data_IF_822535840862
#
_entry.id   IF_822535840862
#
_cell.length_a   1.000
_cell.length_b   1.000
_cell.length_c   1.000
_cell.angle_alpha   90.00
_cell.angle_beta   90.00
_cell.angle_gamma   90.00
#
_symmetry.space_group_name_H-M   'P 1'
#
loop_
_entity.id
_entity.type
_entity.pdbx_description
1 polymer ?
#
# COMPACT_ATOMS: atom_id res chain seq x y z
N UNK A 1 -15.57 -66.91 45.72
CA UNK A 1 -16.95 -66.22 46.37
C UNK A 1 -17.48 -66.04 45.67
N UNK A 2 -18.79 -66.72 45.97
CA UNK A 2 -19.35 -66.53 45.36
C UNK A 2 -20.54 -65.23 46.03
N UNK A 3 -21.13 -64.45 44.91
CA UNK A 3 -22.66 -64.24 45.53
C UNK A 3 -23.97 -64.41 44.29
N UNK A 4 -24.70 -65.56 44.44
CA UNK A 4 -26.06 -65.46 43.74
C UNK A 4 -26.86 -64.27 44.14
N UNK A 5 -27.55 -64.42 43.23
CA UNK A 5 -28.92 -63.26 43.49
C UNK A 5 -29.94 -63.52 42.42
N UNK A 6 -31.09 -64.65 42.59
CA UNK A 6 -31.86 -64.88 42.34
C UNK A 6 -33.18 -63.92 42.47
N UNK A 7 -34.17 -63.56 41.89
CA UNK A 7 -34.85 -64.09 41.27
C UNK A 7 -36.04 -63.10 40.41
N UNK A 8 -37.07 -64.21 39.90
CA UNK A 8 -38.98 -64.05 39.77
C UNK A 8 -39.08 -63.38 38.49
N UNK A 9 -39.63 -63.98 37.20
CA UNK A 9 -40.44 -64.00 36.38
C UNK A 9 -41.73 -63.30 37.01
N UNK A 10 -41.91 -62.16 36.09
CA UNK A 10 -43.45 -61.86 36.25
C UNK A 10 -43.82 -61.44 34.32
N UNK A 11 -45.13 -62.51 34.08
CA UNK A 11 -45.68 -62.46 32.44
C UNK A 11 -46.38 -61.19 32.61
N UNK A 12 -46.39 -60.34 31.27
CA UNK A 12 -47.36 -59.63 30.67
C UNK A 12 -47.37 -59.72 28.98
N UNK A 13 -48.25 -59.04 28.06
CA UNK A 13 -48.35 -59.71 27.01
C UNK A 13 -48.33 -60.03 25.75
N UNK A 14 -48.51 -61.22 25.06
CA UNK A 14 -47.96 -60.71 23.79
C UNK A 14 -48.84 -59.96 22.94
N UNK A 15 -48.67 -59.21 22.51
CA UNK A 15 -49.12 -58.14 21.21
C UNK A 15 -48.68 -58.30 20.28
N UNK A 16 -49.75 -58.86 19.34
CA UNK A 16 -49.93 -59.34 17.77
C UNK A 16 -49.50 -57.71 17.54
N UNK A 17 -48.53 -57.72 16.53
CA UNK A 17 -48.06 -56.48 15.36
C UNK A 17 -48.39 -57.16 14.18
N UNK A 18 -49.69 -56.48 13.59
CA UNK A 18 -50.23 -57.12 12.42
C UNK A 18 -48.94 -56.49 11.24
N UNK A 19 -48.86 -57.28 10.16
CA UNK A 19 -48.19 -57.09 9.23
C UNK A 19 -49.20 -56.34 8.41
N UNK A 20 -48.90 -54.61 8.22
CA UNK A 20 -48.53 -53.62 7.13
C UNK A 20 -47.70 -53.64 6.22
N UNK A 21 -47.48 -54.88 5.04
CA UNK A 21 -46.71 -54.82 4.26
C UNK A 21 -46.93 -53.57 3.00
N UNK A 22 -46.07 -52.10 4.11
CA UNK A 22 -46.51 -51.37 2.17
C UNK A 22 -45.72 -51.46 1.64
N UNK A 23 -46.61 -51.38 0.45
CA UNK A 23 -46.00 -51.14 -1.33
C UNK A 23 -45.02 -49.93 -1.18
N UNK A 24 -43.97 -50.02 -1.36
CA UNK A 24 -43.22 -49.24 -1.96
C UNK A 24 -43.34 -49.15 -3.34
N UNK A 25 -44.18 -47.90 -3.87
CA UNK A 25 -43.61 -47.86 -5.10
C UNK A 25 -41.97 -46.93 -5.29
N UNK A 26 -41.88 -46.98 -6.34
CA UNK A 26 -40.37 -46.88 -6.72
C UNK A 26 -41.21 -45.38 -7.15
N UNK A 27 -40.90 -44.20 -6.31
CA UNK A 27 -40.91 -43.20 -6.16
C UNK A 27 -39.30 -42.38 -6.19
N UNK A 28 -39.11 -42.05 -7.81
CA UNK A 28 -37.72 -41.30 -7.81
C UNK A 28 -37.31 -40.75 -6.21
N UNK A 29 -35.88 -41.24 -6.73
CA UNK A 29 -34.78 -40.80 -5.74
C UNK A 29 -34.34 -39.37 -6.10
N UNK A 30 -35.61 -38.42 -5.65
CA UNK A 30 -34.41 -37.18 -5.50
C UNK A 30 -33.45 -37.19 -4.70
N UNK A 31 -32.00 -37.29 -6.02
CA UNK A 31 -30.74 -36.73 -4.98
C UNK A 31 -31.35 -35.35 -4.38
N UNK A 32 -31.06 -35.70 -2.91
CA UNK A 32 -30.98 -34.43 -2.10
C UNK A 32 -29.37 -33.74 -2.38
N UNK A 33 -30.01 -32.97 -3.34
CA UNK A 33 -28.66 -31.61 -3.47
C UNK A 33 -28.20 -31.70 -2.29
N UNK A 34 -27.75 -31.91 -1.51
CA UNK A 34 -26.81 -30.82 -0.48
C UNK A 34 -25.79 -30.09 -0.81
N UNK A 35 -26.42 -29.11 -1.57
CA UNK A 35 -26.25 -27.37 -1.67
C UNK A 35 -25.04 -27.17 -0.09
N UNK A 36 -23.98 -27.78 0.19
CA UNK A 36 -23.00 -27.49 0.91
C UNK A 36 -22.93 -25.82 -0.28
N UNK A 37 -23.33 -24.99 0.46
CA UNK A 37 -23.35 -23.64 -0.19
C UNK A 37 -21.86 -22.98 0.87
N UNK A 38 -20.71 -23.99 -0.01
CA UNK A 38 -19.17 -23.44 -0.08
C UNK A 38 -19.62 -21.73 -0.33
N UNK A 39 -19.59 -21.29 0.78
CA UNK A 39 -19.38 -19.69 0.13
C UNK A 39 -18.11 -19.23 -0.74
N UNK A 40 -18.54 -19.30 -1.91
CA UNK A 40 -17.94 -19.00 -3.36
C UNK A 40 -16.72 -17.64 -2.36
N UNK A 41 -16.04 -17.80 -2.21
CA UNK A 41 -14.72 -16.42 -1.33
C UNK A 41 -14.71 -15.78 -2.88
N UNK A 42 -15.23 -14.55 -2.94
CA UNK A 42 -15.05 -13.38 -3.95
C UNK A 42 -13.76 -13.60 -4.40
N UNK A 43 -13.86 -13.74 -6.08
CA UNK A 43 -12.28 -13.89 -7.05
C UNK A 43 -11.59 -12.36 -6.41
N UNK A 44 -10.27 -12.55 -6.33
CA UNK A 44 -9.64 -11.41 -6.08
C UNK A 44 -8.02 -11.67 -7.33
N UNK A 45 -8.07 -9.89 -7.62
CA UNK A 45 -6.94 -10.34 -8.39
C UNK A 45 -6.07 -8.88 -7.75
N UNK A 46 -5.03 -8.93 -8.02
CA UNK A 46 -3.81 -7.62 -7.89
C UNK A 46 -3.37 -7.67 -8.93
N UNK A 47 -3.07 -5.71 -9.60
CA UNK A 47 -2.70 -5.53 -10.94
C UNK A 47 -1.94 -4.10 -10.17
N UNK A 48 -0.67 -4.63 -10.72
CA UNK A 48 0.23 -3.12 -10.00
C UNK A 48 0.46 -2.45 -11.27
N UNK A 49 0.59 -1.51 -11.12
CA UNK A 49 0.44 -0.44 -12.33
C UNK A 49 2.46 0.38 -12.01
N UNK A 50 3.03 0.28 -12.37
CA UNK A 50 4.55 0.60 -12.43
C UNK A 50 4.38 2.17 -12.65
N UNK A 51 3.93 2.51 -13.82
CA UNK A 51 3.42 4.31 -13.46
C UNK A 51 2.82 5.04 -12.87
N UNK A 52 1.69 4.61 -12.04
CA UNK A 52 1.37 5.10 -11.22
C UNK A 52 1.90 4.86 -9.58
N UNK A 53 2.38 3.80 -9.59
CA UNK A 53 2.98 3.10 -8.61
C UNK A 53 2.30 2.70 -8.06
N UNK A 54 1.23 2.36 -8.31
CA UNK A 54 -0.12 1.42 -7.32
C UNK A 54 -0.07 0.22 -7.34
N UNK A 55 -0.65 -0.36 -6.36
CA UNK A 55 -1.33 -1.94 -6.31
C UNK A 55 -2.64 -1.50 -6.44
N UNK A 56 -3.39 -1.96 -6.90
CA UNK A 56 -5.23 -2.22 -7.02
C UNK A 56 -5.28 -3.34 -6.95
N UNK A 57 -5.59 -3.74 -5.80
CA UNK A 57 -7.04 -4.94 -5.54
C UNK A 57 -8.36 -4.82 -5.56
N UNK A 58 -8.67 -5.80 -6.84
CA UNK A 58 -9.61 -6.51 -7.02
C UNK A 58 -10.66 -7.13 -6.88
N UNK A 59 -12.09 -7.20 -5.93
CA UNK A 59 -12.47 -8.12 -5.69
C UNK A 59 -13.85 -7.92 -5.98
N UNK A 60 -14.78 -9.05 -6.49
CA UNK A 60 -16.35 -9.15 -7.24
C UNK A 60 -16.99 -8.61 -5.90
N UNK A 61 -18.05 -8.03 -6.29
CA UNK A 61 -18.70 -6.86 -5.97
C UNK A 61 -18.19 -5.92 -4.76
N UNK A 62 -16.95 -5.24 -4.71
CA UNK A 62 -16.28 -4.46 -4.04
C UNK A 62 -15.64 -2.88 -5.36
N UNK A 63 -15.92 -2.13 -4.94
CA UNK A 63 -14.84 -1.48 -4.92
C UNK A 63 -12.99 -1.62 -5.25
N UNK A 64 -12.52 -0.93 -6.13
CA UNK A 64 -11.36 -1.86 -6.58
C UNK A 64 -10.72 -0.79 -5.22
N UNK A 65 -10.18 -1.00 -4.48
CA UNK A 65 -8.83 -0.71 -3.60
C UNK A 65 -7.62 -0.13 -4.10
N UNK A 66 -6.84 0.71 -3.62
CA UNK A 66 -5.65 1.08 -4.24
C UNK A 66 -4.93 1.64 -3.49
N UNK A 67 -3.36 1.18 -3.54
CA UNK A 67 -2.30 1.30 -2.23
C UNK A 67 -1.20 1.81 -3.24
N UNK A 68 -0.23 2.73 -2.80
CA UNK A 68 0.78 3.21 -2.87
C UNK A 68 2.16 2.00 -3.18
N UNK A 69 2.96 1.76 -4.03
CA UNK A 69 3.76 1.08 -3.92
C UNK A 69 5.42 1.36 -3.94
N UNK A 70 6.55 1.45 -3.59
CA UNK A 70 7.79 1.65 -4.07
C UNK A 70 7.77 0.09 -4.78
N UNK A 71 8.68 0.56 -6.34
CA UNK A 71 8.95 -0.21 -7.13
C UNK A 71 10.43 0.14 -7.25
N UNK A 72 10.84 -0.84 -8.32
CA UNK A 72 12.40 -0.97 -8.34
C UNK A 72 13.07 0.59 -9.06
N UNK A 73 14.26 0.67 -8.28
CA UNK A 73 15.11 1.93 -8.74
C UNK A 73 15.68 1.95 -10.35
N UNK A 74 16.05 3.14 -10.85
CA UNK A 74 16.46 3.42 -11.97
C UNK A 74 17.60 2.47 -12.62
N UNK A 75 17.35 1.65 -13.36
CA UNK A 75 18.09 0.52 -14.47
C UNK A 75 17.85 -1.18 -13.61
N UNK A 76 17.05 -0.66 -12.13
CA UNK A 76 16.52 -2.19 -11.43
C UNK A 76 15.22 -2.83 -12.82
N UNK A 77 15.44 -4.16 -13.67
CA UNK A 77 14.41 -4.73 -14.36
C UNK A 77 13.19 -4.73 -13.25
N UNK A 78 12.16 -4.82 -13.61
CA UNK A 78 10.45 -5.19 -12.92
C UNK A 78 9.93 -6.54 -13.91
N UNK A 79 9.74 -7.92 -13.70
CA UNK A 79 9.05 -8.61 -14.63
C UNK A 79 7.36 -7.71 -14.86
N UNK A 80 7.28 -7.51 -16.18
CA UNK A 80 6.16 -7.11 -16.72
C UNK A 80 5.39 -8.56 -16.84
N UNK A 81 3.89 -8.74 -16.98
CA UNK A 81 2.71 -9.50 -16.90
C UNK A 81 2.47 -10.70 -16.25
N UNK A 82 2.18 -11.99 -15.89
CA UNK A 82 1.31 -12.51 -15.27
C UNK A 82 1.83 -13.34 -13.98
N UNK A 83 1.49 -12.96 -13.07
CA UNK A 83 2.23 -14.01 -11.68
C UNK A 83 1.10 -13.92 -10.54
N UNK A 84 1.39 -14.70 -9.53
CA UNK A 84 0.42 -15.17 -8.63
C UNK A 84 1.11 -15.39 -7.42
N UNK A 85 0.65 -14.94 -5.94
CA UNK A 85 0.79 -15.21 -4.98
C UNK A 85 0.75 -16.66 -4.51
N UNK A 86 2.35 -17.15 -4.39
CA UNK A 86 2.76 -18.26 -4.05
C UNK A 86 3.06 -18.21 -2.61
N UNK A 87 3.26 -18.13 -1.55
CA UNK A 87 3.37 -18.09 -0.33
C UNK A 87 3.33 -16.47 0.59
N UNK A 88 2.32 -16.80 1.84
CA UNK A 88 2.51 -15.47 2.33
C UNK A 88 3.52 -16.00 3.86
N UNK A 89 4.35 -14.76 4.22
CA UNK A 89 5.06 -14.95 5.06
C UNK A 89 4.60 -13.88 5.90
N UNK A 90 4.33 -14.41 7.57
CA UNK A 90 4.03 -13.24 8.96
C UNK A 90 5.54 -13.35 9.55
N UNK A 91 5.98 -12.53 9.78
CA UNK A 91 6.93 -11.85 10.32
C UNK A 91 8.58 -12.50 9.85
N UNK A 92 8.60 -12.12 8.39
CA UNK A 92 10.08 -12.58 7.43
C UNK A 92 11.09 -12.36 7.85
N UNK A 93 11.88 -13.09 7.82
CA UNK A 93 13.35 -12.79 8.16
C UNK A 93 14.11 -12.37 6.98
N UNK A 94 14.68 -11.53 6.71
CA UNK A 94 15.11 -10.83 5.16
C UNK A 94 16.65 -11.60 4.56
N UNK A 95 16.88 -12.17 4.09
CA UNK A 95 18.39 -12.42 3.00
C UNK A 95 18.51 -11.22 2.26
N UNK A 96 19.72 -10.31 2.25
CA UNK A 96 19.94 -9.52 1.17
C UNK A 96 20.35 -10.78 -0.16
N UNK A 97 19.84 -10.38 -1.28
CA UNK A 97 19.98 -10.97 -2.65
C UNK A 97 21.67 -10.89 -2.76
N UNK A 98 22.47 -11.62 -3.42
CA UNK A 98 23.79 -11.41 -4.05
C UNK A 98 24.14 -10.54 -4.80
N UNK A 99 22.96 -9.52 -5.60
CA UNK A 99 23.43 -8.44 -6.29
C UNK A 99 23.45 -7.17 -5.10
N UNK A 100 22.25 -7.19 -3.98
CA UNK A 100 22.54 -6.08 -3.13
C UNK A 100 23.47 -6.86 -2.22
N UNK A 101 24.37 -7.58 -1.61
CA UNK A 101 25.64 -7.97 -1.23
C UNK A 101 26.82 -7.29 -2.12
N UNK A 102 26.76 -6.98 -3.55
CA UNK A 102 27.73 -7.13 -3.93
C UNK A 102 27.37 -5.11 -3.94
N UNK A 103 26.49 -4.68 -4.50
CA UNK A 103 25.81 -3.08 -4.43
C UNK A 103 26.76 -2.55 -2.84
N UNK A 104 26.28 -3.06 -1.46
CA UNK A 104 26.01 -3.01 -0.29
C UNK A 104 27.57 -4.21 0.43
N UNK A 105 28.46 -4.44 0.24
CA UNK A 105 29.50 -5.61 0.97
C UNK A 105 28.54 -5.82 2.44
N UNK A 106 28.88 -4.64 3.19
CA UNK A 106 28.58 -4.63 4.29
C UNK A 106 27.09 -4.99 4.62
N UNK A 107 26.45 -5.24 4.22
CA UNK A 107 25.44 -5.98 4.62
C UNK A 107 25.13 -6.98 5.28
N UNK A 108 24.11 -7.48 6.30
CA UNK A 108 24.32 -8.64 6.91
C UNK A 108 24.12 -9.49 6.39
N UNK A 109 24.09 -11.56 6.93
CA UNK A 109 23.58 -12.59 6.10
C UNK A 109 22.49 -12.31 6.11
N UNK A 110 21.42 -11.81 7.10
CA UNK A 110 20.43 -11.81 7.31
C UNK A 110 19.72 -10.61 8.79
N UNK A 111 18.60 -10.30 9.01
CA UNK A 111 17.91 -9.47 9.46
C UNK A 111 16.92 -10.37 9.91
N UNK A 112 16.75 -10.52 11.16
CA UNK A 112 15.62 -11.16 12.09
C UNK A 112 14.53 -10.32 12.01
N UNK A 113 13.13 -10.75 12.16
CA UNK A 113 11.72 -9.99 12.29
C UNK A 113 12.20 -8.71 13.23
N UNK A 114 11.05 -7.60 13.08
CA UNK A 114 11.39 -6.49 13.83
C UNK A 114 11.94 -5.68 13.28
N UNK A 115 11.53 -4.57 14.19
CA UNK A 115 11.76 -2.80 13.47
C UNK A 115 12.77 -2.16 12.16
N UNK A 116 13.81 -2.61 12.44
CA UNK A 116 14.61 -2.98 11.72
C UNK A 116 14.88 -4.09 10.18
N UNK A 117 13.40 -4.92 9.86
CA UNK A 117 13.63 -5.77 8.84
C UNK A 117 13.32 -5.35 7.72
N UNK A 118 13.61 -5.02 6.48
CA UNK A 118 13.10 -4.19 5.29
C UNK A 118 11.98 -4.91 4.58
N UNK A 119 11.64 -5.94 5.18
CA UNK A 119 10.42 -6.49 4.63
C UNK A 119 9.43 -6.42 5.48
N UNK A 120 9.18 -5.77 6.36
CA UNK A 120 8.60 -5.47 7.17
C UNK A 120 8.02 -6.84 8.27
N UNK A 121 6.87 -6.31 8.23
CA UNK A 121 5.76 -7.56 8.92
C UNK A 121 5.36 -8.88 8.27
N UNK A 122 5.05 -8.51 7.17
CA UNK A 122 4.24 -8.99 6.35
C UNK A 122 5.24 -9.65 4.95
N UNK A 123 5.17 -10.67 4.15
CA UNK A 123 5.71 -10.34 2.54
C UNK A 123 4.56 -11.39 2.20
N UNK A 124 4.47 -11.09 0.34
CA UNK A 124 3.53 -12.03 -0.23
C UNK A 124 4.88 -12.27 -1.48
N UNK A 125 5.52 -13.39 -1.56
CA UNK A 125 6.29 -14.21 -2.07
C UNK A 125 5.62 -14.53 -3.62
N UNK A 126 5.75 -13.88 -5.09
CA UNK A 126 5.36 -13.86 -6.29
C UNK A 126 5.74 -15.28 -7.01
N UNK A 127 5.02 -15.56 -7.97
CA UNK A 127 5.77 -16.17 -9.33
C UNK A 127 6.71 -16.06 -9.85
N UNK A 128 7.31 -15.52 -9.82
CA UNK A 128 9.13 -14.54 -9.84
C UNK A 128 9.75 -15.31 -9.20
N UNK A 129 11.02 -15.56 -9.16
CA UNK A 129 12.14 -15.42 -8.47
C UNK A 129 12.57 -14.48 -7.93
N UNK A 130 12.18 -14.58 -6.88
CA UNK A 130 12.94 -13.51 -6.02
C UNK A 130 12.67 -12.02 -5.71
N UNK A 131 11.13 -12.19 -6.27
CA UNK A 131 10.33 -10.86 -6.56
C UNK A 131 9.12 -10.73 -5.40
N UNK A 132 8.78 -9.72 -4.60
CA UNK A 132 7.68 -10.28 -3.83
C UNK A 132 6.61 -9.01 -3.50
N UNK A 133 5.82 -8.89 -2.59
CA UNK A 133 5.38 -7.59 -2.11
C UNK A 133 5.13 -7.79 -0.92
N UNK A 134 5.78 -6.98 -0.23
CA UNK A 134 5.90 -7.03 1.30
C UNK A 134 5.67 -5.65 2.09
N UNK A 135 6.34 -5.18 3.35
CA UNK A 135 6.04 -4.08 3.89
C UNK A 135 7.49 -3.49 3.88
N UNK A 136 7.56 -2.14 5.11
CA UNK A 136 8.58 -1.77 5.01
C UNK A 136 9.03 -1.21 5.76
N UNK A 137 10.54 -1.44 6.71
CA UNK A 137 10.91 -0.27 7.61
C UNK A 137 11.08 1.08 7.32
N UNK A 138 11.28 1.37 6.39
CA UNK A 138 11.56 2.97 5.32
C UNK A 138 10.23 3.38 4.24
N UNK A 139 9.05 3.76 5.28
CA UNK A 139 7.61 4.02 4.65
C UNK A 139 8.06 5.28 3.76
N UNK A 140 8.94 5.78 4.12
CA UNK A 140 9.22 6.74 3.00
C UNK A 140 9.30 6.48 1.83
N UNK A 141 9.96 5.43 1.23
CA UNK A 141 10.69 4.75 0.37
C UNK A 141 8.86 4.27 -0.39
N UNK A 142 7.81 4.51 -0.30
CA UNK A 142 6.57 3.78 -0.63
C UNK A 142 6.65 5.24 -1.55
N UNK A 143 5.84 4.66 -3.19
CA UNK A 143 5.59 6.04 -4.04
C UNK A 143 6.75 6.08 -4.76
N UNK A 144 7.64 5.56 -4.42
CA UNK A 144 9.20 6.40 -5.14
C UNK A 144 9.88 4.76 -6.08
N UNK A 145 10.55 4.74 -6.94
CA UNK A 145 11.69 4.01 -7.36
C UNK A 145 12.69 3.54 -6.50
N UNK A 146 12.80 2.97 -5.85
CA UNK A 146 13.68 2.54 -4.48
C UNK A 146 13.87 1.35 -3.95
N UNK A 147 13.53 0.24 -4.50
CA UNK A 147 13.68 -0.79 -4.52
C UNK A 147 14.74 -1.74 -5.14
N UNK A 148 15.32 -2.94 -4.88
CA UNK A 148 15.79 -4.12 -5.59
C UNK A 148 15.23 -4.46 -6.59
N UNK A 149 13.51 -4.94 -6.75
CA UNK A 149 13.15 -5.02 -7.60
C UNK A 149 11.41 -5.82 -7.09
N UNK A 150 11.68 -5.31 -5.88
CA UNK A 150 9.97 -6.00 -5.12
C UNK A 150 9.01 -4.79 -5.17
N UNK A 151 8.10 -5.29 -4.24
CA UNK A 151 6.84 -3.91 -4.35
C UNK A 151 6.71 -3.50 -2.67
N UNK A 152 7.13 -2.86 -2.37
CA UNK A 152 7.37 -2.29 -1.00
C UNK A 152 5.97 -1.32 -0.83
N UNK A 153 5.29 -2.10 0.34
CA UNK A 153 3.90 -1.28 0.81
C UNK A 153 4.52 -0.40 1.86
N UNK A 154 3.75 0.52 2.22
CA UNK A 154 3.17 0.74 3.91
C UNK A 154 2.73 -0.37 5.04
N UNK A 155 3.07 -0.56 6.36
CA UNK A 155 2.87 -1.44 7.11
C UNK A 155 1.38 -1.70 7.55
N UNK A 156 0.87 -0.47 7.24
CA UNK A 156 -0.39 -0.50 7.73
C UNK A 156 -1.53 -1.03 6.36
N UNK A 157 -1.25 -1.14 5.03
CA UNK A 157 -1.71 -1.67 3.60
C UNK A 157 -1.11 -2.88 3.52
N UNK A 158 0.12 -3.30 3.90
CA UNK A 158 0.90 -4.90 3.69
C UNK A 158 0.07 -5.92 4.43
N UNK A 159 -0.32 -5.07 6.10
CA UNK A 159 -0.93 -6.20 6.61
C UNK A 159 -2.37 -6.28 6.09
N UNK A 160 -3.08 -5.03 5.59
CA UNK A 160 -4.77 -5.47 4.93
C UNK A 160 -4.18 -5.88 3.76
N UNK A 161 -3.69 -6.11 3.11
CA UNK A 161 -3.67 -6.78 1.74
C UNK A 161 -3.11 -8.12 2.22
N UNK A 162 -2.39 -8.66 3.33
CA UNK A 162 -1.81 -9.76 3.27
C UNK A 162 -2.75 -10.77 3.85
N UNK A 163 -3.89 -9.63 4.71
CA UNK A 163 -5.58 -11.02 5.48
C UNK A 163 -6.22 -11.17 4.28
N UNK A 164 -6.68 -9.97 3.35
CA UNK A 164 -7.34 -9.88 2.43
C UNK A 164 -7.24 -11.21 1.28
N UNK A 165 -5.95 -11.14 0.84
CA UNK A 165 -5.28 -11.89 -0.57
C UNK A 165 -5.14 -13.41 0.17
N UNK A 166 -5.61 -14.80 -0.65
CA UNK A 166 -5.42 -15.83 0.12
C UNK A 166 -4.22 -15.95 -0.98
N UNK A 167 -3.35 -17.22 -1.00
CA UNK A 167 -2.23 -17.88 -1.67
C UNK A 167 -3.29 -17.95 -3.34
N UNK A 168 -2.45 -17.97 -4.54
CA UNK A 168 -2.91 -17.89 -5.64
C UNK A 168 -3.44 -17.34 -6.38
N UNK A 169 -3.77 -16.24 -5.34
CA UNK A 169 -4.60 -15.21 -6.01
C UNK A 169 -3.67 -14.11 -7.11
N UNK A 170 -4.21 -14.14 -8.40
CA UNK A 170 -3.70 -13.76 -9.64
C UNK A 170 -2.98 -12.69 -9.78
N UNK A 171 -1.68 -12.17 -10.15
CA UNK A 171 -1.33 -10.89 -9.81
C UNK A 171 -0.69 -10.41 -11.12
N UNK A 172 -1.09 -9.60 -11.56
CA UNK A 172 -0.71 -9.29 -12.96
C UNK A 172 0.15 -7.47 -13.03
N UNK A 173 1.42 -7.34 -13.94
CA UNK A 173 2.77 -6.03 -13.22
C UNK A 173 2.11 -5.33 -14.63
N UNK A 174 1.78 -4.01 -14.86
CA UNK A 174 1.64 -3.62 -15.66
C UNK A 174 2.57 -2.03 -16.06
N UNK A 175 3.15 -1.70 -17.37
CA UNK A 175 3.88 -0.72 -17.38
C UNK A 175 2.84 0.70 -17.37
N UNK A 176 1.70 0.65 -17.98
CA UNK A 176 1.16 2.05 -17.91
C UNK A 176 -0.06 2.49 -17.14
N UNK A 177 -1.02 2.81 -17.25
CA UNK A 177 -2.20 3.07 -15.89
C UNK A 177 -2.99 2.23 -15.95
N UNK A 178 -3.49 1.44 -14.78
CA UNK A 178 -4.91 0.83 -15.35
C UNK A 178 -5.92 1.90 -15.53
N UNK A 179 -6.55 1.50 -16.79
CA UNK A 179 -7.74 2.43 -17.41
C UNK A 179 -9.35 1.60 -17.03
N UNK A 180 -9.74 2.79 -16.40
CA UNK A 180 -10.81 2.49 -15.50
C UNK A 180 -12.16 1.30 -15.32
N UNK A 181 -11.75 0.49 -16.84
CA UNK A 181 -12.11 -1.07 -17.13
C UNK A 181 -11.88 -2.03 -16.31
N UNK A 182 -11.12 -2.05 -15.40
CA UNK A 182 -10.64 -3.37 -14.95
C UNK A 182 -12.22 -3.93 -14.03
N UNK A 183 -12.92 -4.00 -14.65
CA UNK A 183 -14.46 -4.63 -13.73
C UNK A 183 -14.27 -5.99 -14.49
N UNK A 184 -14.30 -6.71 -13.24
CA UNK A 184 -14.01 -8.20 -13.29
C UNK A 184 -12.75 -9.22 -13.40
N UNK A 185 -12.68 -9.88 -12.22
CA UNK A 185 -10.99 -10.56 -12.36
C UNK A 185 -11.34 -11.92 -13.59
N UNK A 186 -10.51 -11.18 -14.05
CA UNK A 186 -9.58 -12.05 -15.09
C UNK A 186 -9.81 -13.52 -14.88
N UNK A 187 -10.75 -14.57 -14.95
CA UNK A 187 -11.01 -15.70 -14.89
C UNK A 187 -9.99 -16.57 -16.22
N UNK A 188 -8.48 -16.49 -16.12
CA UNK A 188 -8.10 -16.83 -17.65
C UNK A 188 -6.96 -17.19 -17.14
N UNK A 189 -6.71 -18.91 -17.86
CA UNK A 189 -5.04 -19.45 -17.49
C UNK A 189 -4.21 -18.91 -18.12
N UNK A 190 -3.30 -18.94 -17.60
CA UNK A 190 -1.83 -18.44 -18.21
C UNK A 190 -1.11 -19.31 -19.04
N UNK A 191 -1.16 -18.56 -19.89
CA UNK A 191 -0.31 -18.73 -21.29
C UNK A 191 0.30 -17.43 -22.13
N UNK A 192 1.44 -17.35 -22.50
CA UNK A 192 2.27 -16.88 -23.86
C UNK A 192 2.08 -15.26 -23.46
N UNK A 193 3.72 -15.04 -24.17
CA UNK A 193 4.94 -14.03 -24.21
C UNK A 193 4.11 -12.75 -24.36
N UNK A 194 4.74 -11.21 -23.48
CA UNK A 194 4.26 -10.25 -23.87
C UNK A 194 4.76 -9.51 -25.08
N UNK A 195 3.84 -8.85 -25.88
CA UNK A 195 3.58 -8.26 -26.94
C UNK A 195 3.22 -6.76 -26.26
N UNK A 196 4.29 -5.66 -27.00
CA UNK A 196 4.30 -4.14 -27.13
C UNK A 196 2.93 -3.74 -27.77
N UNK A 197 2.11 -2.83 -27.27
CA UNK A 197 1.52 -1.98 -27.74
C UNK A 197 1.94 -0.82 -28.42
N UNK A 198 1.58 -0.07 -29.44
CA UNK A 198 1.56 1.48 -30.06
C UNK A 198 0.92 2.45 -29.47
N UNK A 199 1.84 4.00 -29.91
CA UNK A 199 1.23 4.87 -29.11
C UNK A 199 -0.22 5.66 -30.44
N UNK A 200 -1.51 5.75 -29.50
CA UNK A 200 -2.38 6.55 -30.02
C UNK A 200 -2.72 7.90 -28.99
N UNK A 201 -3.00 8.79 -29.54
CA UNK A 201 -3.43 10.36 -29.17
C UNK A 201 -4.46 10.50 -28.53
N UNK A 202 -4.69 12.00 -27.99
CA UNK A 202 -5.15 12.63 -26.48
C UNK A 202 -7.01 12.99 -27.60
N UNK A 203 -8.20 12.92 -26.67
CA UNK A 203 -8.91 13.85 -27.10
C UNK A 203 -9.62 14.46 -26.30
N UNK A 204 -9.86 15.63 -26.05
CA UNK A 204 -10.72 16.57 -25.38
C UNK A 204 -11.42 15.98 -25.06
N UNK A 205 -12.36 16.39 -23.71
CA UNK A 205 -13.62 16.57 -23.43
C UNK A 205 -14.63 18.20 -23.05
N UNK A 206 -15.46 18.63 -23.19
CA UNK A 206 -16.34 19.27 -22.64
C UNK A 206 -16.92 19.33 -21.54
N UNK A 207 -17.45 20.91 -21.21
CA UNK A 207 -17.98 21.01 -19.81
C UNK A 207 -19.51 21.14 -19.62
N UNK A 208 -19.71 20.44 -18.41
CA UNK A 208 -21.29 21.46 -18.00
C UNK A 208 -20.71 21.74 -16.43
N UNK A 209 -21.79 22.75 -16.35
CA UNK A 209 -21.62 23.56 -15.00
C UNK A 209 -22.51 23.29 -13.73
N UNK A 210 -22.60 23.70 -12.86
CA UNK A 210 -23.11 23.25 -11.36
C UNK A 210 -23.83 24.47 -10.77
N UNK A 211 -24.84 24.37 -10.00
CA UNK A 211 -25.25 25.66 -9.15
C UNK A 211 -24.60 26.39 -8.15
N UNK A 212 -24.80 28.00 -7.34
CA UNK A 212 -24.58 28.82 -7.12
C UNK A 212 -24.35 28.10 -5.49
N UNK A 213 -23.37 28.64 -4.64
CA UNK A 213 -22.75 28.46 -3.62
C UNK A 213 -23.43 29.05 -2.39
N UNK A 214 -24.15 28.39 -1.18
CA UNK A 214 -24.67 29.46 -0.20
C UNK A 214 -23.56 29.86 0.96
N UNK A 215 -23.67 31.54 1.01
CA UNK A 215 -22.26 31.76 1.80
C UNK A 215 -21.68 31.14 3.28
N UNK A 216 -21.10 30.72 3.67
CA UNK A 216 -20.26 30.24 4.63
C UNK A 216 -19.98 32.06 5.56
N UNK A 217 -20.40 31.95 6.99
CA UNK A 217 -20.17 32.45 8.01
C UNK A 217 -18.39 33.08 8.63
N UNK A 218 -17.70 34.32 8.69
CA UNK A 218 -16.57 34.42 8.76
C UNK A 218 -15.80 33.60 9.30
N UNK A 219 -14.44 33.49 9.49
CA UNK A 219 -14.22 32.78 10.36
C UNK A 219 -13.16 33.68 11.51
N UNK A 220 -13.60 33.68 12.97
CA UNK A 220 -12.60 33.93 13.91
C UNK A 220 -11.08 33.56 13.36
N UNK A 221 -10.44 34.15 13.82
CA UNK A 221 -8.93 34.12 14.27
C UNK A 221 -8.78 32.89 14.98
N UNK A 222 -7.93 31.73 14.66
CA UNK A 222 -7.71 30.77 15.72
C UNK A 222 -6.30 31.28 15.75
N UNK A 223 -5.81 31.08 17.62
CA UNK A 223 -4.91 31.67 18.22
C UNK A 223 -3.84 30.93 17.30
N UNK A 224 -2.49 31.29 17.33
CA UNK A 224 -0.90 30.63 16.81
C UNK A 224 -1.35 29.23 17.33
N UNK A 225 -1.08 27.83 16.65
CA UNK A 225 -0.45 26.74 17.23
C UNK A 225 0.66 26.84 17.44
N UNK A 226 0.76 26.07 18.96
CA UNK A 226 2.06 25.98 19.05
C UNK A 226 3.08 25.09 18.13
N UNK A 227 4.30 25.52 17.88
CA UNK A 227 4.96 24.97 17.39
C UNK A 227 6.05 23.49 17.40
N UNK A 228 4.53 22.32 16.82
CA UNK A 228 4.67 20.90 17.20
C UNK A 228 6.02 20.42 16.26
N UNK A 229 6.83 19.75 17.09
CA UNK A 229 8.15 19.82 16.12
C UNK A 229 8.01 19.11 15.03
N UNK A 230 8.89 19.04 14.10
CA UNK A 230 8.32 18.78 12.93
C UNK A 230 8.70 16.75 12.84
N UNK A 231 7.74 15.78 12.98
CA UNK A 231 8.20 14.33 12.87
C UNK A 231 8.84 14.16 11.93
N UNK A 232 9.64 14.65 11.10
CA UNK A 232 10.72 14.92 9.84
C UNK A 232 11.98 14.94 10.37
N UNK A 233 12.04 15.70 11.43
CA UNK A 233 13.43 16.19 12.06
C UNK A 233 14.33 15.17 13.26
N UNK A 234 13.12 14.16 13.89
CA UNK A 234 13.40 13.05 14.37
C UNK A 234 14.47 11.83 13.69
N UNK A 235 13.84 11.63 12.57
CA UNK A 235 14.71 10.70 11.31
C UNK A 235 15.08 11.64 10.57
N UNK A 236 15.92 12.84 10.75
CA UNK A 236 16.58 13.20 9.19
C UNK A 236 18.25 12.79 9.04
N UNK A 237 18.16 11.54 7.80
CA UNK A 237 19.11 11.35 7.77
C UNK A 237 19.88 11.68 6.50
N UNK A 238 19.05 12.84 5.46
CA UNK A 238 18.99 12.90 4.57
C UNK A 238 20.15 14.67 5.02
N UNK A 239 20.97 15.45 3.58
CA UNK A 239 21.89 16.58 4.52
C UNK A 239 20.79 17.63 4.56
N UNK A 240 19.86 17.99 3.32
CA UNK A 240 19.38 19.05 3.39
C UNK A 240 18.11 18.98 4.65
N UNK A 241 17.14 17.86 5.19
CA UNK A 241 16.38 17.36 6.37
C UNK A 241 17.49 18.18 7.54
N UNK A 242 18.48 17.17 7.66
CA UNK A 242 19.30 17.52 8.83
C UNK A 242 19.29 19.28 9.19
N UNK A 243 19.90 19.67 7.84
CA UNK A 243 20.32 21.58 8.04
C UNK A 243 19.13 21.97 8.51
N UNK A 244 18.11 21.76 7.28
CA UNK A 244 16.48 22.45 7.89
C UNK A 244 16.13 22.58 9.26
N UNK A 245 16.19 20.98 9.82
CA UNK A 245 15.94 20.65 11.58
C UNK A 245 16.95 21.54 12.58
N UNK A 246 18.22 21.35 12.02
CA UNK A 246 19.10 21.73 13.18
C UNK A 246 19.25 23.16 13.19
N UNK A 247 18.77 23.86 12.06
CA UNK A 247 18.50 25.68 11.98
C UNK A 247 17.37 26.03 12.11
N UNK A 248 17.14 26.73 13.59
CA UNK A 248 15.82 27.52 14.29
C UNK A 248 14.68 27.94 13.30
N UNK A 249 15.52 29.34 12.26
CA UNK A 249 15.06 30.12 11.86
C UNK A 249 14.25 29.21 10.33
N UNK A 250 15.20 28.07 9.76
CA UNK A 250 15.08 27.29 8.82
C UNK A 250 13.53 26.28 8.99
N UNK A 251 13.83 25.53 10.21
CA UNK A 251 12.63 25.07 10.85
C UNK A 251 11.67 25.78 10.79
N UNK A 252 11.36 26.67 11.46
CA UNK A 252 10.63 27.65 11.41
C UNK A 252 10.01 28.24 10.05
N UNK A 253 10.51 28.36 9.01
CA UNK A 253 10.05 28.78 7.93
C UNK A 253 9.11 27.56 7.17
N UNK A 254 10.34 26.17 7.35
CA UNK A 254 9.36 25.22 6.39
C UNK A 254 8.32 24.71 6.96
N UNK A 255 8.58 24.83 8.51
CA UNK A 255 6.87 24.78 9.26
C UNK A 255 5.96 25.25 9.09
N UNK A 256 6.13 27.15 8.78
CA UNK A 256 4.77 27.66 8.81
C UNK A 256 4.43 27.71 7.08
N UNK A 257 5.07 26.92 5.84
CA UNK A 257 4.65 26.98 4.36
C UNK A 257 4.30 25.86 4.60
N UNK A 258 4.52 24.09 5.04
CA UNK A 258 3.75 23.17 5.84
C UNK A 258 2.56 23.17 6.32
N UNK A 259 2.19 24.46 7.05
CA UNK A 259 0.90 24.49 7.99
C UNK A 259 -0.27 25.54 6.93
N UNK A 260 0.22 26.37 6.39
CA UNK A 260 -0.29 26.71 5.06
C UNK A 260 -1.06 25.96 4.49
N UNK A 261 -0.16 24.74 4.09
CA UNK A 261 -0.41 24.03 2.83
C UNK A 261 -1.18 23.08 3.55
N UNK A 262 -1.35 22.40 5.11
CA UNK A 262 -2.39 21.67 5.85
C UNK A 262 -3.68 22.38 5.86
N UNK A 263 -3.34 23.32 5.96
CA UNK A 263 -4.85 24.53 6.56
C UNK A 263 -5.98 24.03 4.95
N UNK A 264 -4.83 24.72 3.90
CA UNK A 264 -5.51 24.21 2.68
C UNK A 264 -5.78 22.91 2.46
N UNK A 265 -5.59 21.90 2.85
CA UNK A 265 -5.73 20.35 2.26
C UNK A 265 -7.27 20.41 3.14
N UNK A 266 -7.27 20.73 4.43
CA UNK A 266 -8.10 20.13 5.53
C UNK A 266 -9.30 20.89 4.95
N UNK A 267 -9.52 22.23 4.59
CA UNK A 267 -10.30 22.75 3.45
C UNK A 267 -11.12 22.27 2.04
N UNK A 268 -10.49 21.40 2.06
CA UNK A 268 -11.24 20.55 0.80
C UNK A 268 -12.27 19.36 1.12
N UNK A 269 -12.85 18.91 -0.14
CA UNK A 269 -13.55 17.49 0.52
C UNK A 269 -12.43 16.60 0.36
N UNK A 270 -13.14 15.49 1.11
CA UNK A 270 -12.40 14.12 1.41
C UNK A 270 -12.28 13.80 -0.07
N UNK A 271 -12.56 13.62 -1.40
CA UNK A 271 -12.02 13.43 -2.47
C UNK A 271 -11.27 13.86 -3.03
N UNK A 272 -11.13 15.48 -3.06
CA UNK A 272 -10.25 16.38 -3.31
C UNK A 272 -9.14 16.49 -2.35
N UNK A 273 -9.63 16.05 -1.34
CA UNK A 273 -8.23 16.43 -0.30
C UNK A 273 -7.43 14.83 -0.59
N UNK A 274 -7.50 13.86 -1.04
CA UNK A 274 -6.58 12.68 -1.34
C UNK A 274 -5.88 13.69 -2.76
N UNK A 275 -6.55 13.58 -3.61
CA UNK A 275 -5.71 14.44 -4.78
C UNK A 275 -4.91 15.39 -4.60
N UNK A 276 -5.60 16.01 -3.54
CA UNK A 276 -4.39 17.47 -3.60
C UNK A 276 -3.14 17.34 -2.50
N UNK A 277 -3.58 16.13 -1.78
CA UNK A 277 -2.58 15.99 -0.48
C UNK A 277 -1.55 15.09 -1.58
N UNK A 278 -1.98 14.39 -2.27
CA UNK A 278 -0.35 13.94 -3.00
C UNK A 278 0.31 14.50 -4.09
N UNK A 279 -0.63 15.33 -4.54
CA UNK A 279 0.12 16.39 -5.70
C UNK A 279 0.93 17.36 -4.71
N UNK A 280 0.79 17.54 -3.40
CA UNK A 280 1.21 18.54 -2.27
C UNK A 280 2.73 17.58 -2.03
N UNK A 281 2.71 16.48 -1.90
CA UNK A 281 3.93 15.63 -1.73
C UNK A 281 4.74 15.52 -3.01
N UNK A 282 4.25 15.37 -3.96
CA UNK A 282 5.06 15.28 -5.12
C UNK A 282 5.74 17.32 -5.01
N UNK A 283 4.38 18.08 -5.05
CA UNK A 283 5.53 19.38 -5.05
C UNK A 283 6.15 19.89 -3.64
N UNK A 284 6.31 19.17 -2.78
CA UNK A 284 7.05 18.91 -1.68
C UNK A 284 8.72 18.07 -2.32
N UNK A 285 8.84 17.04 -2.56
CA UNK A 285 9.65 16.24 -3.12
C UNK A 285 10.64 17.36 -4.61
N UNK A 286 9.79 18.01 -5.25
CA UNK A 286 10.38 18.74 -6.28
C UNK A 286 10.87 19.74 -5.66
N UNK A 287 10.64 20.59 -4.39
CA UNK A 287 11.09 21.46 -4.14
C UNK A 287 11.90 20.98 -3.40
N UNK A 288 12.49 19.94 -2.40
CA UNK A 288 13.46 19.50 -1.94
C UNK A 288 14.52 19.03 -2.70
N UNK A 289 14.59 18.22 -4.08
CA UNK A 289 15.33 17.89 -4.60
C UNK A 289 15.77 19.07 -5.86
N UNK A 290 14.65 20.25 -5.88
CA UNK A 290 15.75 21.23 -6.83
C UNK A 290 16.46 22.48 -5.47
N UNK A 291 16.37 22.04 -4.52
CA UNK A 291 16.84 23.19 -3.36
C UNK A 291 18.27 22.99 -2.91
N UNK A 292 17.66 20.83 -3.00
CA UNK A 292 19.10 20.18 -2.83
C UNK A 292 20.08 20.68 -3.76
N UNK A 293 19.88 20.65 -4.92
CA UNK A 293 20.91 20.87 -6.26
C UNK A 293 21.49 22.39 -6.17
N UNK A 294 20.09 23.48 -5.76
CA UNK A 294 20.41 25.13 -6.03
C UNK A 294 21.00 25.77 -4.69
N UNK A 295 20.94 24.97 -3.59
CA UNK A 295 21.56 25.38 -2.77
C UNK A 295 22.78 24.74 -1.98
N UNK A 296 23.48 23.69 -3.37
CA UNK A 296 24.77 22.60 -2.81
C UNK A 296 24.48 21.31 -1.87
N UNK A 297 23.61 21.07 -1.30
CA UNK A 297 23.36 20.70 -0.08
C UNK A 297 23.99 19.09 -0.04
N UNK A 298 25.19 18.62 0.25
CA UNK A 298 25.63 17.29 0.20
C UNK A 298 26.51 16.88 1.64
N UNK A 299 26.74 15.71 1.45
CA UNK A 299 26.96 14.92 2.70
C UNK A 299 28.50 15.22 3.22
N UNK A 300 29.14 16.12 4.00
CA UNK A 300 30.15 16.89 4.67
C UNK A 300 30.24 17.95 4.35
N UNK A 301 29.35 18.86 4.16
CA UNK A 301 29.41 20.27 3.28
C UNK A 301 29.45 20.68 4.52
N UNK A 302 28.63 20.55 5.82
CA UNK A 302 28.66 20.92 7.54
C UNK A 302 30.52 20.99 7.85
N UNK A 303 31.75 20.57 7.42
CA UNK A 303 32.39 20.48 8.19
C UNK A 303 33.60 22.00 7.30
N UNK A 304 32.89 22.34 6.37
CA UNK A 304 33.86 24.01 5.71
C UNK A 304 32.26 25.01 6.51
N UNK A 305 32.87 25.96 7.25
CA UNK A 305 32.18 26.85 7.99
C UNK A 305 31.23 28.04 6.73
N UNK A 306 32.51 28.23 5.62
CA UNK A 306 31.86 28.84 4.55
C UNK A 306 31.31 28.43 3.45
N UNK A 307 31.25 27.12 3.27
CA UNK A 307 30.21 26.50 2.66
C UNK A 307 28.83 26.10 3.42
N UNK A 308 28.93 26.17 4.47
CA UNK A 308 27.75 25.97 5.73
C UNK A 308 26.90 27.02 5.51
N UNK A 309 27.58 27.92 5.65
CA UNK A 309 26.94 29.47 5.65
C UNK A 309 26.08 29.77 4.35
N UNK A 310 26.69 29.39 3.27
CA UNK A 310 26.14 29.93 1.93
C UNK A 310 25.12 29.21 1.90
N UNK A 311 25.22 28.10 2.51
CA UNK A 311 23.92 26.47 2.09
C UNK A 311 22.93 27.19 3.18
N UNK A 312 22.79 27.87 4.28
CA UNK A 312 22.07 28.24 4.75
C UNK A 312 20.87 29.36 4.36
N UNK A 313 22.09 30.14 3.98
CA UNK A 313 21.09 31.50 3.15
C UNK A 313 20.63 31.13 2.13
N UNK A 314 20.96 30.41 1.43
CA UNK A 314 20.07 29.80 0.10
C UNK A 314 19.12 29.49 0.57
N UNK A 315 18.86 28.58 1.66
CA UNK A 315 17.69 27.69 2.14
C UNK A 315 16.81 28.73 2.45
N UNK A 316 17.51 29.90 3.39
CA UNK A 316 16.25 30.93 3.69
C UNK A 316 15.66 31.57 2.80
N UNK A 317 16.21 31.85 1.50
CA UNK A 317 15.96 32.50 0.52
C UNK A 317 14.59 31.59 0.00
N UNK A 318 15.32 30.03 -0.62
CA UNK A 318 13.88 29.44 -0.85
C UNK A 318 12.84 29.24 -0.14
N UNK A 319 13.30 28.79 1.21
CA UNK A 319 12.33 28.56 2.13
C UNK A 319 11.27 29.89 2.25
N UNK A 320 11.37 30.85 2.22
CA UNK A 320 10.93 32.30 2.66
C UNK A 320 9.95 32.48 1.07
N UNK A 321 10.29 32.42 -0.09
CA UNK A 321 9.57 31.92 -1.40
C UNK A 321 8.90 31.00 -1.35
N UNK A 322 9.17 30.06 -0.98
CA UNK A 322 8.24 29.03 -0.67
C UNK A 322 6.70 29.05 0.27
N UNK A 323 7.36 29.89 1.53
CA UNK A 323 6.53 30.28 2.29
C UNK A 323 5.63 31.32 1.81
N UNK A 324 5.52 32.06 1.15
CA UNK A 324 5.41 33.69 0.33
C UNK A 324 4.03 32.45 -0.64
N UNK A 325 4.67 31.92 -1.61
CA UNK A 325 3.76 31.52 -2.58
C UNK A 325 2.68 30.08 -1.52
N UNK A 326 2.91 29.69 -0.77
CA UNK A 326 1.92 28.72 0.27
C UNK A 326 1.07 30.40 0.76
N UNK A 327 1.76 31.21 0.82
CA UNK A 327 0.34 32.53 1.08
C UNK A 327 -0.38 32.75 0.02
N UNK A 328 -0.18 32.49 -0.92
CA UNK A 328 -0.69 33.65 -2.24
C UNK A 328 -2.24 32.79 -2.77
N UNK A 329 -1.94 31.16 -2.25
CA UNK A 329 -2.52 30.24 -3.11
C UNK A 329 -3.71 29.90 -2.30
#
# INVERSE_FOLDING_TARGET
MQRTATFLWHLVPTATLAIALALVSPGHLRAQDGATTAATTPARQIVISLTERRLHLLEDGRPPRSFPVAIGRPGVAIPLGDSRVLRKRRDPTWHPTANQRRENPALPASVPPGPSNPLGRFALDLGWTAIAIHGTNAPDSVGRRASGGCFRMLPADIATLFEAVPVGTPVRVVSGAVSGAVSGVVSGAVSGPATLPPRQPAVAVATSASPPPVPLPSPAVAPPLPILPDPRCATAGAPLRRMICTVPELAALDGQARGQQQRRLAALSVERREAAAYALLQEERRFDDRITALCWVRRGMEADPVVAAAAKACLGDALSARLEEAKRR
#
